data_IF_543969576384
#
_entry.id   IF_543969576384
#
_cell.length_a   1.000
_cell.length_b   1.000
_cell.length_c   1.000
_cell.angle_alpha   90.00
_cell.angle_beta   90.00
_cell.angle_gamma   90.00
#
_symmetry.space_group_name_H-M   'P 1'
#
loop_
_entity.id
_entity.type
_entity.pdbx_description
1 polymer ?
#
# COMPACT_ATOMS: atom_id res chain seq x y z
N UNK A 1 -42.28 5.98 38.69
CA UNK A 1 -40.79 5.39 37.98
C UNK A 1 -41.56 4.93 37.00
N UNK A 2 -40.95 5.89 35.46
CA UNK A 2 -41.31 5.58 34.21
C UNK A 2 -40.19 4.54 33.52
N UNK A 3 -40.38 2.87 33.96
CA UNK A 3 -39.54 2.01 33.55
C UNK A 3 -40.15 1.76 32.32
N UNK A 4 -40.31 2.21 31.07
CA UNK A 4 -40.06 1.85 29.61
C UNK A 4 -40.09 2.42 28.53
N UNK A 5 -38.94 2.27 28.13
CA UNK A 5 -38.78 2.62 27.29
C UNK A 5 -37.15 2.21 26.29
N UNK A 6 -36.49 2.07 27.01
CA UNK A 6 -35.21 2.32 26.91
C UNK A 6 -34.71 0.71 26.19
N UNK A 7 -35.62 -0.86 25.92
CA UNK A 7 -34.90 -1.62 24.63
C UNK A 7 -35.45 -1.23 23.26
N UNK A 8 -36.36 -0.62 23.16
CA UNK A 8 -36.93 0.28 21.82
C UNK A 8 -35.67 1.35 21.48
N UNK A 9 -35.73 2.29 22.45
CA UNK A 9 -34.41 3.31 21.94
C UNK A 9 -33.21 2.39 21.65
N UNK A 10 -32.49 1.53 22.30
CA UNK A 10 -31.97 0.91 22.19
C UNK A 10 -31.40 -0.05 20.79
N UNK A 11 -32.43 -0.36 20.25
CA UNK A 11 -32.56 -1.28 18.96
C UNK A 11 -32.58 -0.14 17.70
N UNK A 12 -33.18 1.41 17.99
CA UNK A 12 -33.28 1.91 16.91
C UNK A 12 -31.88 2.94 16.93
N UNK A 13 -31.13 3.01 18.23
CA UNK A 13 -30.07 3.39 18.56
C UNK A 13 -28.74 2.60 17.64
N UNK A 14 -28.78 0.92 17.90
CA UNK A 14 -28.05 0.28 17.26
C UNK A 14 -28.01 0.19 15.57
N UNK A 15 -29.72 -0.26 15.43
CA UNK A 15 -29.51 -0.41 13.51
C UNK A 15 -28.79 1.14 12.96
N UNK A 16 -28.97 2.37 13.81
CA UNK A 16 -28.24 3.84 12.93
C UNK A 16 -26.86 3.53 13.27
N UNK A 17 -26.11 3.36 14.17
CA UNK A 17 -24.71 3.16 14.83
C UNK A 17 -24.21 1.88 14.07
N UNK A 18 -25.21 1.35 14.17
CA UNK A 18 -23.68 -0.23 13.31
C UNK A 18 -23.57 -0.08 12.23
N UNK A 19 -24.21 0.25 10.94
CA UNK A 19 -23.64 0.53 9.87
C UNK A 19 -22.86 1.99 9.27
N UNK A 20 -22.81 2.67 10.78
CA UNK A 20 -21.65 3.51 10.82
C UNK A 20 -20.30 3.44 11.51
N UNK A 21 -20.45 2.03 12.28
CA UNK A 21 -19.40 1.99 12.41
C UNK A 21 -18.76 0.46 11.63
N UNK A 22 -19.42 -0.11 10.89
CA UNK A 22 -19.13 -1.01 9.61
C UNK A 22 -18.43 -0.07 8.67
N UNK A 23 -18.81 1.33 8.27
CA UNK A 23 -18.04 2.04 7.30
C UNK A 23 -17.10 2.66 7.99
N UNK A 24 -16.82 2.82 9.22
CA UNK A 24 -15.55 3.46 10.15
C UNK A 24 -14.82 2.40 9.90
N UNK A 25 -14.83 1.09 10.26
CA UNK A 25 -14.42 -0.15 10.46
C UNK A 25 -13.81 -0.51 8.94
N UNK A 26 -14.35 -0.50 8.06
CA UNK A 26 -14.15 -0.86 6.92
C UNK A 26 -13.29 0.35 6.23
N UNK A 27 -13.31 1.22 6.36
CA UNK A 27 -12.64 2.80 5.91
C UNK A 27 -10.91 2.82 6.52
N UNK A 28 -11.31 2.36 8.33
CA UNK A 28 -10.27 2.29 9.10
C UNK A 28 -8.96 0.97 8.54
N UNK A 29 -9.52 -0.10 8.10
CA UNK A 29 -8.68 -1.08 7.65
C UNK A 29 -8.59 -1.16 6.27
N UNK A 30 -9.34 -0.49 5.34
CA UNK A 30 -8.64 0.43 4.21
C UNK A 30 -7.45 1.13 4.13
N UNK A 31 -7.23 2.06 4.77
CA UNK A 31 -6.28 2.77 5.07
C UNK A 31 -5.06 2.25 5.81
N UNK A 32 -5.06 1.47 6.72
CA UNK A 32 -3.93 0.31 7.35
C UNK A 32 -3.34 -0.30 6.42
N UNK A 33 -4.31 -1.00 5.49
CA UNK A 33 -4.02 -2.04 4.26
C UNK A 33 -3.13 -1.18 3.02
N UNK A 34 -3.68 0.12 2.97
CA UNK A 34 -2.69 1.03 1.89
C UNK A 34 -1.53 1.61 2.61
N UNK A 35 -1.59 1.73 4.24
CA UNK A 35 0.07 2.25 4.73
C UNK A 35 0.81 1.06 4.75
N UNK A 36 0.43 -0.17 4.83
CA UNK A 36 1.37 -1.62 5.12
C UNK A 36 1.50 -1.60 3.29
N UNK A 37 1.13 -1.63 2.28
CA UNK A 37 1.59 -2.07 1.00
C UNK A 37 2.53 -0.63 1.19
N UNK A 38 1.88 0.97 1.22
CA UNK A 38 3.05 1.81 0.87
C UNK A 38 4.62 1.61 1.64
N UNK A 39 4.32 1.20 2.98
CA UNK A 39 5.57 1.15 3.86
C UNK A 39 6.74 -0.32 3.27
N UNK A 40 5.78 -1.11 2.69
CA UNK A 40 6.79 -2.77 2.30
C UNK A 40 7.21 -1.97 0.84
N UNK A 41 6.10 -1.95 0.33
CA UNK A 41 6.75 -1.21 -1.20
C UNK A 41 7.79 -0.23 -1.32
N UNK A 42 7.66 0.83 -0.34
CA UNK A 42 8.85 1.30 0.08
C UNK A 42 10.08 1.19 -0.20
N UNK A 43 10.46 -0.08 1.08
CA UNK A 43 11.56 -0.45 1.11
C UNK A 43 11.69 -1.62 0.18
N UNK A 44 11.14 -2.35 -0.30
CA UNK A 44 11.49 -3.18 -1.49
C UNK A 44 11.63 -2.45 -2.83
N UNK A 45 11.51 -1.10 -3.25
CA UNK A 45 11.85 -0.49 -4.03
C UNK A 45 13.18 0.23 -3.64
N UNK A 46 13.39 0.44 -2.66
CA UNK A 46 14.89 1.12 -2.13
C UNK A 46 15.95 0.12 -2.14
N UNK A 47 15.73 -1.80 -1.76
CA UNK A 47 16.42 -2.80 -1.98
C UNK A 47 16.94 -3.02 -3.62
N UNK A 48 15.76 -2.86 -4.34
CA UNK A 48 15.71 -2.64 -6.02
C UNK A 48 17.07 -1.93 -6.15
N UNK A 49 16.69 -0.52 -5.94
CA UNK A 49 17.72 0.31 -6.27
C UNK A 49 19.17 0.13 -5.73
N UNK A 50 19.37 -0.71 -4.62
CA UNK A 50 20.61 -1.24 -4.05
C UNK A 50 21.22 -1.75 -5.09
N UNK A 51 19.99 -2.94 -5.53
CA UNK A 51 20.78 -3.67 -6.54
C UNK A 51 21.00 -3.39 -7.78
N UNK A 52 21.18 -2.66 -8.18
CA UNK A 52 20.63 -1.89 -9.68
C UNK A 52 22.61 -1.58 -9.40
N UNK A 53 23.26 -1.32 -8.18
CA UNK A 53 24.06 -0.24 -8.11
C UNK A 53 25.38 -1.69 -8.43
N UNK A 54 25.01 -3.10 -8.28
CA UNK A 54 25.78 -4.06 -8.39
C UNK A 54 25.37 -5.29 -9.88
N UNK A 55 24.13 -5.48 -9.56
CA UNK A 55 23.29 -6.16 -10.40
C UNK A 55 22.55 -5.68 -11.57
N UNK A 56 22.41 -6.17 -13.10
CA UNK A 56 21.66 -5.70 -14.25
C UNK A 56 20.19 -5.21 -13.64
N UNK A 57 19.70 -4.09 -14.03
CA UNK A 57 18.48 -3.95 -14.12
C UNK A 57 17.41 -4.95 -14.11
N UNK A 58 17.42 -5.81 -15.15
CA UNK A 58 16.47 -6.53 -15.47
C UNK A 58 16.80 -7.86 -14.11
N UNK A 59 17.51 -8.18 -13.69
CA UNK A 59 17.59 -9.26 -12.68
C UNK A 59 16.60 -8.68 -11.33
N UNK A 60 17.24 -7.47 -11.15
CA UNK A 60 16.75 -6.56 -9.71
C UNK A 60 15.22 -6.52 -10.07
N UNK A 61 14.32 -5.84 -11.23
CA UNK A 61 13.20 -6.05 -11.40
C UNK A 61 12.41 -6.82 -11.62
N UNK A 62 13.09 -8.59 -12.24
CA UNK A 62 11.87 -9.75 -12.26
C UNK A 62 12.10 -9.76 -10.65
N UNK A 63 13.45 -9.63 -9.45
CA UNK A 63 13.06 -9.74 -8.21
C UNK A 63 12.52 -9.11 -7.41
N UNK A 64 12.05 -7.75 -7.63
CA UNK A 64 11.41 -6.70 -6.97
C UNK A 64 9.54 -6.97 -7.72
N UNK A 65 9.83 -7.20 -9.42
CA UNK A 65 8.11 -7.99 -9.45
C UNK A 65 7.76 -9.42 -8.40
N UNK A 66 8.81 -10.11 -7.76
CA UNK A 66 8.48 -11.80 -7.11
C UNK A 66 8.08 -11.36 -5.98
N UNK A 67 8.89 -10.11 -5.48
CA UNK A 67 8.29 -9.44 -4.10
C UNK A 67 7.41 -8.79 -4.09
N UNK A 68 6.77 -8.82 -5.15
CA UNK A 68 5.57 -7.57 -4.91
C UNK A 68 4.31 -8.33 -5.32
N UNK A 69 4.44 -9.72 -5.89
CA UNK A 69 3.58 -10.59 -5.87
C UNK A 69 2.92 -10.96 -4.73
N UNK A 70 4.12 -11.22 -3.86
CA UNK A 70 3.75 -11.44 -2.49
C UNK A 70 3.22 -10.86 -1.37
N UNK A 71 3.39 -9.67 -1.22
CA UNK A 71 2.96 -8.46 -0.42
C UNK A 71 1.38 -7.89 -1.26
N UNK A 72 0.95 -8.32 -2.64
CA UNK A 72 -0.50 -8.05 -2.91
C UNK A 72 -1.19 -8.69 -2.47
N UNK A 73 -2.32 -9.23 -1.62
CA UNK A 73 -3.04 -9.55 -1.17
C UNK A 73 -4.25 -10.22 -2.13
N UNK A 74 -4.60 -8.78 -2.55
CA UNK A 74 -5.64 -8.90 -3.65
C UNK A 74 -4.42 -8.67 -5.02
N UNK A 75 -5.06 -9.08 -6.47
CA UNK A 75 -4.17 -8.89 -7.36
C UNK A 75 -3.89 -7.15 -8.44
N UNK A 76 -3.68 -6.49 -7.50
CA UNK A 76 -4.51 -5.35 -8.07
C UNK A 76 -3.12 -5.22 -9.24
N UNK A 77 -3.23 -4.25 -10.63
CA UNK A 77 -2.13 -3.93 -11.95
C UNK A 77 -1.45 -3.02 -11.23
N UNK A 78 0.14 -3.73 -11.59
CA UNK A 78 1.20 -2.78 -10.51
C UNK A 78 1.98 -2.75 -12.17
N UNK A 79 3.10 -1.51 -12.14
CA UNK A 79 3.80 -1.66 -12.90
C UNK A 79 4.86 -1.22 -12.29
N UNK A 80 6.30 -1.50 -12.62
CA UNK A 80 7.23 -1.33 -12.56
C UNK A 80 8.45 -0.60 -13.02
N UNK A 81 8.82 0.41 -12.96
CA UNK A 81 9.91 1.04 -14.05
C UNK A 81 11.31 1.29 -12.84
N UNK A 82 12.84 0.57 -13.08
CA UNK A 82 13.67 0.82 -12.81
C UNK A 82 14.80 1.39 -14.11
N UNK A 83 15.53 2.22 -13.63
CA UNK A 83 16.25 3.07 -14.30
C UNK A 83 17.88 3.53 -13.81
N UNK A 84 18.74 3.13 -14.39
CA UNK A 84 20.08 2.88 -13.67
C UNK A 84 20.94 4.11 -14.75
N UNK A 85 21.13 5.10 -14.35
CA UNK A 85 21.68 6.30 -14.93
C UNK A 85 23.13 6.27 -14.09
N UNK A 86 24.08 7.10 -15.04
CA UNK A 86 25.60 7.53 -14.79
C UNK A 86 25.86 8.27 -13.11
N UNK A 87 25.02 8.69 -12.41
CA UNK A 87 25.26 9.38 -11.47
C UNK A 87 24.11 8.79 -10.40
N UNK A 88 23.59 7.75 -10.69
CA UNK A 88 22.98 7.32 -9.47
C UNK A 88 21.84 6.25 -10.03
N UNK A 89 20.80 5.86 -9.42
CA UNK A 89 19.60 4.73 -10.13
C UNK A 89 18.11 5.97 -9.88
N UNK A 90 17.53 5.33 -10.61
CA UNK A 90 15.60 6.11 -10.20
C UNK A 90 14.84 4.88 -10.14
N UNK A 91 13.83 4.68 -9.47
CA UNK A 91 12.57 3.67 -9.29
C UNK A 91 11.50 4.06 -9.32
N UNK A 92 10.14 3.85 -9.92
CA UNK A 92 9.06 4.00 -9.88
C UNK A 92 8.08 2.74 -9.72
N UNK A 93 7.24 2.99 -9.04
CA UNK A 93 6.22 1.91 -8.63
C UNK A 93 4.73 2.48 -8.63
N UNK A 94 4.03 2.02 -9.51
CA UNK A 94 2.37 2.00 -9.95
C UNK A 94 1.96 1.13 -9.46
N UNK A 95 0.82 1.32 -8.40
CA UNK A 95 -0.18 0.31 -7.67
C UNK A 95 -1.51 1.34 -8.20
N UNK A 96 -2.42 0.52 -8.95
CA UNK A 96 -3.80 0.15 -8.94
C UNK A 96 -4.47 0.29 -7.66
N UNK A 97 -4.61 0.26 -6.84
CA UNK A 97 -5.11 0.77 -5.81
C UNK A 97 -6.40 1.36 -5.75
N UNK A 98 -7.63 1.50 -5.03
CA UNK A 98 -8.56 2.34 -5.17
C UNK A 98 -8.49 3.14 -3.57
N UNK A 99 -8.23 4.49 -2.97
CA UNK A 99 -7.32 5.56 -4.86
C UNK A 99 -6.02 4.89 -4.98
N UNK A 100 -5.29 5.14 -5.94
CA UNK A 100 -4.41 5.01 -6.80
C UNK A 100 -3.08 5.52 -5.53
N UNK A 101 -2.16 4.31 -5.76
CA UNK A 101 -0.79 4.98 -5.40
C UNK A 101 0.65 4.35 -6.07
N UNK A 102 1.03 5.93 -5.77
CA UNK A 102 2.51 5.92 -6.77
C UNK A 102 3.24 6.11 -5.89
N UNK A 103 4.96 5.54 -5.99
CA UNK A 103 5.40 5.55 -5.13
C UNK A 103 7.26 5.93 -5.79
N UNK A 104 7.64 6.74 -5.96
CA UNK A 104 9.23 6.97 -6.73
C UNK A 104 10.24 7.50 -6.26
N UNK A 105 11.41 6.96 -5.98
CA UNK A 105 12.76 6.85 -5.12
C UNK A 105 13.33 7.29 -6.03
N UNK A 106 14.51 8.35 -5.60
CA UNK A 106 16.00 8.17 -6.59
C UNK A 106 17.36 8.06 -5.82
N UNK A 107 17.71 6.94 -6.14
CA UNK A 107 19.23 7.23 -5.30
C UNK A 107 20.61 7.92 -6.09
N UNK A 108 20.89 8.66 -5.47
CA UNK A 108 22.18 9.60 -6.16
C UNK A 108 23.60 8.68 -5.86
N UNK A 109 24.12 8.45 -6.42
CA UNK A 109 26.01 8.02 -6.12
C UNK A 109 26.36 9.48 -5.83
N UNK A 110 26.93 10.09 -4.58
CA UNK A 110 27.78 11.18 -3.99
C UNK A 110 29.39 10.30 -4.61
N UNK A 111 29.61 11.15 -5.85
CA UNK A 111 31.53 11.20 -5.61
C UNK A 111 32.28 11.42 -4.79
#
# INVERSE_FOLDING_TARGET
MRLTNHLGQGVVEAVLSLPLLFLTGSALTALLYRGVVFYYTDYQLHEALLCTQHEPIATCKAELNSRMKTLLITKPSYDISLQKHSRGSEGKVFIALNPELSIQKQLKTSL
#
